data_IF_466490576642
#
_entry.id   IF_466490576642
#
_cell.length_a   1.000
_cell.length_b   1.000
_cell.length_c   1.000
_cell.angle_alpha   90.00
_cell.angle_beta   90.00
_cell.angle_gamma   90.00
#
_symmetry.space_group_name_H-M   'P 1'
#
loop_
_entity.id
_entity.type
_entity.pdbx_description
1 polymer ?
#
# COMPACT_ATOMS: atom_id res chain seq x y z
N UNK A 1 20.28 -11.60 -5.00
CA UNK A 1 19.36 -11.45 -2.95
C UNK A 1 17.71 -12.38 -2.99
N UNK A 2 18.19 -13.47 -1.87
CA UNK A 2 17.66 -14.23 -1.51
C UNK A 2 16.61 -13.77 -0.67
N UNK A 3 14.74 -13.84 -0.92
CA UNK A 3 13.59 -13.69 -0.46
C UNK A 3 13.10 -14.90 0.19
N UNK A 4 12.15 -14.51 0.94
CA UNK A 4 11.25 -15.54 1.58
C UNK A 4 10.05 -15.52 1.39
N UNK A 5 9.34 -16.71 1.21
CA UNK A 5 8.13 -16.84 1.06
C UNK A 5 7.44 -18.02 2.28
N UNK A 6 6.18 -17.11 2.57
CA UNK A 6 5.95 -18.12 4.01
C UNK A 6 4.73 -18.50 4.03
N UNK A 7 4.43 -19.84 4.04
CA UNK A 7 3.31 -20.86 3.96
C UNK A 7 2.68 -21.27 5.25
N UNK A 8 1.67 -21.27 5.61
CA UNK A 8 0.70 -21.99 6.84
C UNK A 8 0.21 -23.30 6.65
N UNK A 9 0.97 -24.19 7.35
CA UNK A 9 0.75 -25.87 7.34
C UNK A 9 -0.44 -26.13 7.77
N UNK A 10 -0.92 -27.71 7.36
CA UNK A 10 -2.24 -28.15 7.07
C UNK A 10 -2.36 -28.43 8.06
N UNK A 11 -4.05 -28.75 8.80
CA UNK A 11 -4.46 -29.24 9.64
C UNK A 11 -3.66 -30.45 9.93
N UNK A 12 -4.27 -31.57 10.99
CA UNK A 12 -3.59 -32.94 11.45
C UNK A 12 -4.23 -34.29 10.21
N UNK A 13 -5.11 -33.51 9.50
CA UNK A 13 -4.85 -34.92 8.13
C UNK A 13 -5.54 -33.51 6.80
N UNK A 14 -4.15 -34.07 5.96
CA UNK A 14 -4.45 -33.30 5.10
C UNK A 14 -5.49 -33.25 3.89
N UNK A 15 -6.27 -32.21 3.79
CA UNK A 15 -7.22 -32.19 2.31
C UNK A 15 -6.53 -32.04 1.29
N UNK A 16 -7.38 -32.69 -0.22
CA UNK A 16 -6.68 -33.26 -1.27
C UNK A 16 -5.99 -31.62 -1.54
N UNK A 17 -6.87 -30.23 -1.15
CA UNK A 17 -6.58 -29.11 -1.70
C UNK A 17 -4.94 -28.43 -0.87
N UNK A 18 -5.02 -29.03 0.29
CA UNK A 18 -3.60 -28.51 1.21
C UNK A 18 -3.08 -29.61 0.41
N UNK A 19 -2.69 -30.94 0.12
CA UNK A 19 -1.53 -31.39 -0.70
C UNK A 19 -1.36 -31.11 -2.19
N UNK A 20 -2.28 -30.37 -2.33
CA UNK A 20 -2.01 -29.75 -4.11
C UNK A 20 -1.34 -28.67 -3.99
N UNK A 21 -1.53 -27.79 -2.99
CA UNK A 21 -0.83 -26.56 -2.68
C UNK A 21 0.52 -27.24 -2.17
N UNK A 22 0.54 -28.03 -1.37
CA UNK A 22 2.37 -28.89 -0.91
C UNK A 22 3.01 -29.26 -1.76
N UNK A 23 2.13 -29.61 -2.46
CA UNK A 23 2.84 -30.96 -3.61
C UNK A 23 2.90 -29.63 -4.34
N UNK A 24 2.43 -29.00 -4.75
CA UNK A 24 2.89 -28.35 -5.95
C UNK A 24 3.93 -26.92 -5.68
N UNK A 25 4.02 -26.63 -4.47
CA UNK A 25 5.09 -25.73 -3.45
C UNK A 25 6.25 -27.12 -3.44
N UNK A 26 6.12 -28.03 -3.35
CA UNK A 26 7.40 -28.84 -3.04
C UNK A 26 7.81 -29.10 -4.34
N UNK A 27 6.94 -29.59 -5.58
CA UNK A 27 7.54 -30.22 -6.74
C UNK A 27 7.74 -28.91 -8.16
N UNK A 28 7.49 -27.81 -7.79
CA UNK A 28 7.58 -26.72 -8.50
C UNK A 28 9.12 -25.66 -8.00
N UNK A 29 8.63 -25.74 -6.93
CA UNK A 29 9.52 -24.34 -6.05
C UNK A 29 11.19 -25.32 -5.17
N UNK A 30 11.17 -26.27 -5.46
CA UNK A 30 11.75 -26.65 -4.13
C UNK A 30 13.49 -27.09 -4.29
N UNK A 31 13.41 -26.99 -6.14
CA UNK A 31 15.13 -26.01 -6.46
C UNK A 31 15.03 -25.49 -7.45
N UNK A 32 15.78 -24.30 -7.53
CA UNK A 32 15.63 -23.27 -8.38
C UNK A 32 15.68 -21.78 -8.33
N UNK A 33 15.90 -20.92 -8.12
CA UNK A 33 15.65 -18.98 -8.21
C UNK A 33 14.16 -19.20 -9.64
N UNK A 34 13.62 -18.67 -8.53
CA UNK A 34 11.86 -18.43 -9.81
C UNK A 34 12.43 -17.57 -10.81
N UNK A 35 12.57 -18.04 -12.24
CA UNK A 35 12.16 -16.75 -13.02
C UNK A 35 11.41 -16.16 -13.21
N UNK A 36 10.25 -15.15 -12.66
CA UNK A 36 9.32 -15.22 -12.43
C UNK A 36 9.49 -13.95 -13.86
N UNK A 37 8.94 -14.52 -15.03
CA UNK A 37 9.36 -13.73 -16.19
C UNK A 37 8.54 -12.33 -16.08
N UNK A 38 8.55 -11.80 -16.48
CA UNK A 38 7.92 -10.06 -15.99
C UNK A 38 7.99 -9.68 -14.90
N UNK A 39 8.67 -10.14 -13.75
CA UNK A 39 9.68 -8.87 -12.67
C UNK A 39 10.84 -8.46 -12.81
N UNK A 40 11.62 -9.01 -13.99
CA UNK A 40 12.78 -8.70 -14.86
C UNK A 40 12.65 -6.98 -14.70
N UNK A 41 11.52 -6.51 -15.34
CA UNK A 41 11.70 -5.02 -15.51
C UNK A 41 11.76 -4.53 -14.36
N UNK A 42 11.18 -4.59 -12.82
CA UNK A 42 11.47 -3.88 -11.92
C UNK A 42 13.10 -4.22 -10.88
N UNK A 43 14.03 -5.59 -11.09
CA UNK A 43 15.34 -5.36 -10.04
C UNK A 43 16.03 -5.68 -10.25
N UNK A 44 16.28 -7.14 -10.77
CA UNK A 44 17.31 -7.84 -11.94
C UNK A 44 16.36 -8.93 -12.19
N UNK A 45 16.64 -9.49 -13.48
CA UNK A 45 16.68 -10.83 -14.11
C UNK A 45 16.08 -12.32 -13.80
N UNK A 46 15.95 -12.02 -12.34
CA UNK A 46 15.34 -13.18 -10.99
C UNK A 46 15.32 -13.31 -9.46
N UNK A 47 14.28 -13.73 -9.24
CA UNK A 47 14.23 -13.45 -7.90
C UNK A 47 14.27 -15.06 -7.03
N UNK A 48 14.64 -14.93 -6.21
CA UNK A 48 15.58 -16.33 -5.18
C UNK A 48 14.16 -16.54 -4.38
N UNK A 49 13.50 -17.39 -4.53
CA UNK A 49 12.12 -17.63 -3.29
C UNK A 49 12.87 -18.51 -2.39
N UNK A 50 12.91 -18.26 -1.01
CA UNK A 50 12.97 -18.95 0.27
C UNK A 50 11.38 -19.78 0.79
N UNK A 51 11.70 -20.74 0.96
CA UNK A 51 9.77 -20.94 1.50
C UNK A 51 10.42 -21.20 3.14
N UNK A 52 9.41 -20.97 3.90
CA UNK A 52 9.36 -20.54 5.51
C UNK A 52 7.91 -20.73 6.47
N UNK A 53 8.05 -21.86 7.11
CA UNK A 53 6.77 -22.31 7.79
C UNK A 53 6.16 -21.04 8.69
N UNK A 54 5.01 -20.38 8.80
CA UNK A 54 4.70 -19.85 9.08
C UNK A 54 4.47 -20.27 10.76
N UNK A 55 4.33 -19.52 11.92
CA UNK A 55 4.56 -20.02 13.19
C UNK A 55 3.03 -20.50 13.72
N UNK A 56 2.85 -21.33 14.41
CA UNK A 56 2.10 -22.03 15.17
C UNK A 56 1.06 -21.36 15.51
N UNK A 57 -0.11 -21.46 15.68
CA UNK A 57 -1.14 -20.49 16.46
C UNK A 57 -1.68 -19.12 15.93
N UNK A 58 -0.72 -18.63 14.88
CA UNK A 58 -1.11 -17.41 14.31
C UNK A 58 -2.44 -16.88 13.21
N UNK A 59 -2.72 -18.14 12.90
CA UNK A 59 -3.47 -18.21 11.80
C UNK A 59 -4.36 -18.99 11.80
N UNK A 60 -6.16 -18.87 11.59
CA UNK A 60 -7.33 -19.82 11.57
C UNK A 60 -8.45 -19.54 12.20
N UNK A 61 -9.86 -20.00 12.20
CA UNK A 61 -10.25 -19.30 13.10
C UNK A 61 -10.32 -19.45 14.12
N UNK A 62 -10.97 -18.36 14.77
CA UNK A 62 -10.86 -17.98 16.00
C UNK A 62 -11.15 -19.56 17.45
N UNK A 63 -12.02 -20.38 17.07
CA UNK A 63 -12.46 -21.31 18.01
C UNK A 63 -11.21 -22.30 17.93
N UNK A 64 -9.87 -22.54 16.97
CA UNK A 64 -9.23 -23.42 16.78
C UNK A 64 -7.63 -22.86 17.17
N UNK A 65 -7.90 -21.42 17.81
CA UNK A 65 -6.65 -20.47 18.33
C UNK A 65 -6.31 -20.33 19.59
N UNK A 66 -5.48 -20.68 20.12
CA UNK A 66 -5.06 -19.98 21.37
C UNK A 66 -6.23 -18.70 22.24
N UNK A 67 -6.35 -18.82 23.41
CA UNK A 67 -7.22 -17.63 24.07
C UNK A 67 -8.61 -17.41 23.47
N UNK A 68 -9.05 -18.38 22.40
CA UNK A 68 -10.39 -18.16 21.64
C UNK A 68 -11.80 -17.44 22.46
N UNK A 69 -11.40 -17.67 23.46
CA UNK A 69 -12.65 -17.54 24.84
C UNK A 69 -12.34 -15.61 25.11
N UNK A 70 -11.30 -15.33 25.04
CA UNK A 70 -10.98 -13.67 24.88
C UNK A 70 -12.50 -12.83 23.84
N UNK A 71 -13.43 -12.15 24.27
CA UNK A 71 -14.14 -11.22 23.70
C UNK A 71 -13.38 -9.87 23.01
N UNK A 72 -12.80 -9.59 23.76
CA UNK A 72 -12.15 -7.97 23.53
C UNK A 72 -11.02 -8.49 22.39
N UNK A 73 -11.40 -8.15 21.08
CA UNK A 73 -10.58 -7.81 19.81
C UNK A 73 -8.86 -7.56 19.67
N UNK A 74 -8.99 -6.44 20.54
CA UNK A 74 -7.89 -5.79 20.69
C UNK A 74 -6.38 -6.52 21.78
N UNK A 75 -7.19 -7.35 22.42
CA UNK A 75 -6.81 -8.16 23.66
C UNK A 75 -6.06 -9.58 22.83
N UNK A 76 -6.96 -9.96 22.26
CA UNK A 76 -6.87 -11.52 21.39
C UNK A 76 -5.76 -10.90 20.06
N UNK A 77 -5.86 -9.87 19.64
CA UNK A 77 -5.07 -9.34 18.27
C UNK A 77 -3.50 -9.10 19.00
N UNK A 78 -3.32 -8.68 20.60
CA UNK A 78 -2.18 -8.81 21.41
C UNK A 78 -1.37 -10.12 21.67
N UNK A 79 -2.32 -11.14 22.21
CA UNK A 79 -2.18 -12.26 22.27
C UNK A 79 -1.33 -12.83 20.92
N UNK A 80 -2.45 -12.98 19.60
CA UNK A 80 -1.58 -13.16 18.06
C UNK A 80 -0.52 -12.43 18.12
N UNK A 81 -0.63 -11.83 18.50
CA UNK A 81 1.07 -10.83 18.04
C UNK A 81 2.26 -11.48 18.71
N UNK A 82 1.77 -11.58 19.91
CA UNK A 82 2.79 -12.70 20.48
C UNK A 82 3.49 -13.68 20.22
N UNK A 83 2.42 -14.48 19.67
CA UNK A 83 2.82 -15.78 18.87
C UNK A 83 3.44 -16.14 18.10
N UNK A 84 4.15 -14.49 17.28
CA UNK A 84 4.72 -13.80 16.21
C UNK A 84 6.35 -14.18 16.84
N UNK A 85 6.20 -13.86 17.99
CA UNK A 85 7.46 -12.51 18.45
C UNK A 85 8.83 -14.22 18.20
N UNK A 86 8.92 -15.14 19.08
CA UNK A 86 10.29 -15.18 18.70
C UNK A 86 10.60 -16.29 17.22
N UNK A 87 9.73 -15.89 16.55
CA UNK A 87 9.62 -16.85 14.75
C UNK A 87 10.50 -15.10 14.12
N UNK A 88 9.59 -14.13 14.43
CA UNK A 88 9.85 -13.07 13.87
C UNK A 88 11.93 -12.42 13.86
N UNK A 89 11.91 -12.85 15.48
CA UNK A 89 13.33 -12.13 15.77
C UNK A 89 14.12 -13.43 15.11
N UNK A 90 13.98 -14.76 15.18
CA UNK A 90 14.92 -15.48 14.10
C UNK A 90 14.95 -15.16 12.66
N UNK A 91 13.88 -14.83 12.23
CA UNK A 91 13.65 -14.59 10.57
C UNK A 91 14.55 -13.55 10.58
N UNK A 92 14.67 -12.16 11.73
CA UNK A 92 15.51 -11.17 11.05
C UNK A 92 16.72 -11.37 11.07
N UNK A 93 17.22 -12.43 12.13
CA UNK A 93 18.78 -12.92 11.72
C UNK A 93 18.77 -13.35 10.67
N UNK A 94 17.91 -14.49 9.92
CA UNK A 94 18.26 -14.84 8.82
C UNK A 94 17.86 -14.20 7.59
N UNK A 95 17.05 -13.10 7.95
CA UNK A 95 17.36 -11.87 6.23
C UNK A 95 18.62 -11.49 6.28
N UNK A 96 18.98 -10.70 7.23
CA UNK A 96 20.57 -10.24 7.44
C UNK A 96 21.38 -11.21 6.87
N UNK A 97 21.30 -12.14 7.06
CA UNK A 97 22.20 -13.48 6.41
C UNK A 97 22.30 -13.63 5.40
N UNK A 98 20.71 -13.76 4.85
CA UNK A 98 20.34 -13.96 3.29
C UNK A 98 20.38 -13.04 2.21
N UNK A 99 19.97 -11.84 2.94
CA UNK A 99 19.93 -10.82 2.50
C UNK A 99 18.93 -10.81 2.02
N UNK A 100 17.79 -10.80 2.88
CA UNK A 100 16.32 -10.79 2.50
C UNK A 100 15.64 -9.52 2.51
N UNK A 101 15.05 -9.03 1.45
CA UNK A 101 14.71 -7.68 1.20
C UNK A 101 12.84 -7.46 1.17
N UNK A 102 12.52 -8.70 1.38
CA UNK A 102 11.11 -8.38 0.79
C UNK A 102 10.35 -9.70 1.35
N UNK A 103 8.78 -9.14 2.25
CA UNK A 103 8.47 -10.60 2.95
C UNK A 103 6.90 -10.49 1.97
N UNK A 104 6.62 -11.96 1.52
CA UNK A 104 5.12 -12.16 1.51
C UNK A 104 4.79 -13.47 2.46
N UNK A 105 3.46 -13.12 2.66
CA UNK A 105 2.98 -14.30 3.56
C UNK A 105 1.55 -14.71 2.58
N UNK A 106 1.84 -15.99 2.38
CA UNK A 106 0.79 -16.73 1.74
C UNK A 106 -0.33 -17.16 2.91
N UNK A 107 -1.49 -17.11 2.86
CA UNK A 107 -2.86 -16.89 3.94
C UNK A 107 -4.09 -17.17 3.62
N UNK A 108 -4.38 -18.31 3.34
CA UNK A 108 -6.02 -18.77 3.34
C UNK A 108 -6.77 -17.82 3.92
N UNK A 109 -8.44 -17.80 3.34
CA UNK A 109 -9.07 -16.86 4.07
C UNK A 109 -9.89 -17.39 4.71
N UNK A 110 -10.76 -18.94 4.51
CA UNK A 110 -10.71 -20.06 4.99
C UNK A 110 -10.08 -21.36 5.05
N UNK A 111 -10.69 -21.33 6.63
CA UNK A 111 -10.19 -23.16 6.97
C UNK A 111 -10.84 -24.39 7.33
N UNK A 112 -10.51 -25.31 7.45
CA UNK A 112 -11.18 -26.70 7.33
C UNK A 112 -11.57 -26.78 6.05
N UNK A 113 -12.72 -28.23 6.07
CA UNK A 113 -12.64 -29.00 5.18
C UNK A 113 -14.22 -29.20 5.63
N UNK A 114 -14.60 -30.76 4.88
CA UNK A 114 -15.82 -31.36 4.99
C UNK A 114 -15.32 -32.62 5.58
N UNK A 115 -15.97 -32.84 6.74
CA UNK A 115 -17.61 -32.30 7.37
C UNK A 115 -17.57 -31.16 7.83
N UNK A 116 -16.48 -30.76 9.03
CA UNK A 116 -16.74 -29.79 9.56
C UNK A 116 -16.70 -28.29 8.99
N UNK A 117 -16.81 -28.27 7.88
CA UNK A 117 -17.41 -26.84 7.21
C UNK A 117 -16.26 -25.85 6.97
N UNK A 118 -16.10 -25.34 6.04
CA UNK A 118 -15.01 -23.98 5.95
C UNK A 118 -15.21 -23.17 7.25
N UNK A 119 -14.61 -22.43 7.84
CA UNK A 119 -14.57 -21.59 9.18
C UNK A 119 -13.37 -19.78 8.44
N UNK A 120 -13.89 -19.07 8.16
CA UNK A 120 -13.37 -17.81 8.00
C UNK A 120 -12.13 -17.66 9.00
N UNK A 121 -10.43 -17.28 8.86
CA UNK A 121 -9.81 -16.73 8.66
C UNK A 121 -10.24 -15.36 10.17
N UNK A 122 -9.73 -15.65 11.80
CA UNK A 122 -10.09 -14.92 12.64
C UNK A 122 -9.34 -13.50 11.87
N UNK A 123 -10.63 -12.44 11.93
CA UNK A 123 -10.30 -10.83 11.44
C UNK A 123 -8.87 -10.19 12.16
N UNK A 124 -8.87 -10.66 13.35
CA UNK A 124 -7.12 -10.24 14.22
C UNK A 124 -6.20 -10.73 13.72
N UNK A 125 -6.19 -11.53 12.95
CA UNK A 125 -4.59 -12.46 12.69
C UNK A 125 -3.77 -11.72 11.96
N UNK A 126 -4.04 -11.36 10.31
CA UNK A 126 -3.76 -10.95 9.29
C UNK A 126 -3.20 -9.57 10.31
N UNK A 127 -3.67 -8.51 11.06
CA UNK A 127 -3.45 -7.18 11.56
C UNK A 127 -2.36 -8.01 12.38
N UNK A 128 -2.52 -8.22 13.54
CA UNK A 128 -1.13 -9.32 14.33
C UNK A 128 -0.35 -9.60 13.46
N UNK A 129 -0.30 -10.61 12.54
CA UNK A 129 1.25 -10.57 11.78
C UNK A 129 1.65 -9.70 11.10
N UNK A 130 1.05 -8.40 10.84
CA UNK A 130 1.91 -7.39 9.87
C UNK A 130 2.42 -6.55 11.03
N UNK A 131 2.01 -6.60 12.47
CA UNK A 131 2.17 -5.58 13.50
C UNK A 131 3.42 -6.52 13.78
N UNK A 132 3.79 -8.09 14.28
CA UNK A 132 4.78 -8.59 14.66
C UNK A 132 6.03 -8.44 13.94
N UNK A 133 5.57 -8.50 12.38
CA UNK A 133 7.18 -8.67 11.47
C UNK A 133 7.06 -6.94 11.33
N UNK A 134 6.80 -5.68 11.45
CA UNK A 134 7.00 -4.79 11.42
C UNK A 134 7.80 -4.13 12.28
N UNK A 135 7.39 -4.98 13.78
CA UNK A 135 7.92 -4.25 15.18
C UNK A 135 9.23 -5.45 15.36
N UNK A 136 9.31 -6.20 14.82
CA UNK A 136 10.18 -7.24 15.57
C UNK A 136 11.38 -7.73 14.77
N UNK A 137 10.78 -8.01 13.71
CA UNK A 137 11.53 -8.26 12.15
C UNK A 137 12.26 -6.92 11.45
N UNK A 138 11.94 -6.01 11.98
CA UNK A 138 11.51 -4.78 11.30
C UNK A 138 11.47 -4.53 9.70
N UNK A 139 10.45 -5.21 8.92
CA UNK A 139 10.28 -5.68 8.02
C UNK A 139 8.79 -5.03 7.07
N UNK A 140 8.82 -4.67 6.27
CA UNK A 140 7.20 -4.69 5.60
C UNK A 140 6.98 -6.10 5.14
N UNK A 141 5.71 -6.19 5.26
CA UNK A 141 5.17 -7.48 4.64
C UNK A 141 3.59 -7.10 3.50
N UNK A 142 3.49 -8.07 2.50
CA UNK A 142 2.37 -8.24 1.63
C UNK A 142 1.33 -9.73 1.81
N UNK A 143 0.06 -9.66 2.11
CA UNK A 143 -0.37 -10.78 2.48
C UNK A 143 -0.88 -11.37 0.79
N UNK A 144 -1.03 -12.45 1.06
CA UNK A 144 -1.49 -13.04 -0.53
C UNK A 144 -2.39 -14.19 -0.28
N UNK A 145 -3.26 -14.61 -1.02
CA UNK A 145 -4.27 -15.78 -0.85
C UNK A 145 -3.43 -17.06 -1.68
N UNK A 146 -3.80 -17.93 -1.48
CA UNK A 146 -3.10 -19.15 -2.39
C UNK A 146 -3.24 -19.31 -3.00
N UNK A 147 -2.62 -20.30 -3.94
CA UNK A 147 -3.46 -20.95 -5.21
C UNK A 147 -4.70 -21.64 -5.23
N UNK A 148 -6.04 -21.00 -5.95
CA UNK A 148 -6.96 -22.10 -5.87
C UNK A 148 -7.50 -23.61 -6.05
N UNK A 149 -6.05 -24.06 -6.51
CA UNK A 149 -5.74 -25.24 -7.38
C UNK A 149 -4.59 -25.63 -8.20
N UNK A 150 -4.37 -26.48 -8.93
CA UNK A 150 -3.32 -27.31 -9.56
C UNK A 150 -3.47 -26.88 -10.97
N UNK A 151 -4.52 -26.63 -11.37
CA UNK A 151 -4.93 -25.91 -12.42
C UNK A 151 -3.67 -24.62 -13.24
N UNK A 152 -3.54 -24.46 -14.73
CA UNK A 152 -2.07 -23.90 -15.46
C UNK A 152 -2.99 -22.39 -15.21
N UNK A 153 -4.20 -22.00 -15.13
CA UNK A 153 -5.12 -20.82 -14.98
C UNK A 153 -4.64 -20.26 -13.00
N UNK A 154 -5.42 -21.25 -12.61
CA UNK A 154 -5.13 -20.62 -11.22
C UNK A 154 -3.54 -20.04 -10.86
N UNK A 155 -2.48 -20.79 -11.24
CA UNK A 155 -1.06 -21.19 -11.33
C UNK A 155 -0.79 -19.38 -11.98
N UNK A 156 -1.33 -19.05 -13.09
CA UNK A 156 -0.72 -18.07 -13.60
C UNK A 156 -1.70 -16.83 -12.86
N UNK A 157 -3.17 -16.62 -12.03
CA UNK A 157 -3.60 -15.92 -10.94
C UNK A 157 -2.90 -15.46 -9.99
N UNK A 158 -2.28 -16.77 -9.42
CA UNK A 158 -1.18 -16.62 -8.40
C UNK A 158 -0.15 -15.75 -8.64
N UNK A 159 0.63 -16.25 -9.69
CA UNK A 159 1.99 -15.62 -10.06
C UNK A 159 1.80 -14.00 -10.39
N UNK A 160 0.73 -13.66 -10.58
CA UNK A 160 0.15 -11.87 -11.30
C UNK A 160 0.04 -11.51 -9.76
N UNK A 161 -0.74 -12.12 -8.88
CA UNK A 161 -0.75 -11.83 -7.41
C UNK A 161 0.44 -11.23 -6.77
N UNK A 162 1.29 -12.30 -7.10
CA UNK A 162 2.56 -12.53 -6.03
C UNK A 162 3.58 -11.26 -7.10
N UNK A 163 3.59 -10.81 -8.15
CA UNK A 163 4.12 -9.98 -8.78
C UNK A 163 3.53 -8.34 -8.25
N UNK A 164 1.88 -8.12 -8.53
CA UNK A 164 1.92 -7.11 -7.84
C UNK A 164 2.22 -6.67 -6.66
N UNK A 165 1.73 -7.78 -5.62
CA UNK A 165 2.21 -7.77 -4.21
C UNK A 165 3.82 -7.36 -4.16
N UNK A 166 4.88 -7.90 -5.53
CA UNK A 166 6.07 -7.41 -5.13
C UNK A 166 6.02 -5.80 -5.35
N UNK A 167 5.43 -5.91 -6.36
CA UNK A 167 5.63 -3.97 -6.84
C UNK A 167 5.22 -3.17 -6.29
N UNK A 168 4.09 -3.38 -4.74
CA UNK A 168 3.11 -2.89 -4.14
C UNK A 168 4.16 -2.54 -2.91
N UNK A 169 5.13 -3.89 -2.52
CA UNK A 169 6.39 -4.13 -1.79
C UNK A 169 7.14 -2.78 -1.85
N UNK A 170 7.82 -3.22 -3.08
CA UNK A 170 8.90 -2.27 -3.91
C UNK A 170 8.56 -0.70 -4.01
N UNK A 171 7.80 -0.39 -4.35
CA UNK A 171 7.34 1.11 -4.93
C UNK A 171 6.18 1.72 -3.66
N UNK A 172 5.99 0.91 -3.14
CA UNK A 172 4.75 1.46 -2.16
C UNK A 172 5.14 1.70 -0.78
N UNK A 173 5.88 0.60 -0.56
CA UNK A 173 6.92 0.29 0.81
C UNK A 173 8.27 0.62 1.22
N UNK A 174 8.91 0.22 -0.05
CA UNK A 174 10.24 0.29 0.41
C UNK A 174 10.90 2.11 0.09
N UNK A 175 9.82 2.60 -1.59
CA UNK A 175 9.97 3.26 -2.07
C UNK A 175 11.12 3.75 -2.88
N UNK A 176 11.08 2.84 -3.83
CA UNK A 176 12.68 2.49 -4.78
C UNK A 176 11.44 2.30 -6.19
N UNK A 177 11.76 2.92 -7.13
CA UNK A 177 11.77 3.57 -8.49
C UNK A 177 12.40 3.11 -9.29
N UNK A 178 12.09 2.96 -10.97
CA UNK A 178 13.30 2.97 -11.53
C UNK A 178 12.90 4.06 -12.81
N UNK A 179 14.00 4.58 -13.02
CA UNK A 179 13.81 5.17 -14.46
C UNK A 179 12.71 6.16 -14.74
N UNK A 180 12.54 7.31 -13.63
CA UNK A 180 11.93 8.29 -13.08
C UNK A 180 12.43 9.73 -13.61
N UNK A 181 13.89 9.68 -13.98
CA UNK A 181 14.47 11.02 -13.97
C UNK A 181 13.99 11.26 -15.47
N UNK A 182 14.33 10.54 -16.32
CA UNK A 182 13.92 10.24 -17.65
C UNK A 182 12.79 10.45 -18.19
N UNK A 183 11.62 10.08 -17.40
CA UNK A 183 9.76 9.79 -17.41
C UNK A 183 9.25 11.78 -17.30
N UNK A 184 10.03 12.01 -16.18
CA UNK A 184 9.67 13.27 -15.52
C UNK A 184 9.98 14.57 -16.18
N UNK A 185 11.40 14.19 -16.62
CA UNK A 185 12.14 15.43 -17.76
C UNK A 185 10.94 15.63 -18.83
N UNK A 186 10.74 14.11 -19.38
CA UNK A 186 10.03 14.12 -20.90
C UNK A 186 8.57 15.51 -20.74
N UNK A 187 8.12 15.95 -19.31
CA UNK A 187 6.56 16.70 -19.17
C UNK A 187 7.73 18.25 -18.83
N UNK A 188 9.20 18.58 -18.59
CA UNK A 188 9.24 19.46 -18.41
C UNK A 188 10.55 20.02 -19.28
N UNK A 189 10.04 20.78 -20.57
CA UNK A 189 11.15 20.65 -21.53
C UNK A 189 11.80 22.26 -21.03
N UNK A 190 13.26 22.26 -21.48
CA UNK A 190 14.14 23.07 -21.87
C UNK A 190 14.91 23.58 -19.99
N UNK A 191 14.74 22.35 -19.22
CA UNK A 191 15.87 22.30 -18.29
C UNK A 191 15.31 22.93 -16.91
N UNK A 192 13.86 22.87 -16.51
CA UNK A 192 12.69 23.09 -15.92
C UNK A 192 12.19 22.04 -14.99
N UNK A 193 13.30 20.85 -15.55
CA UNK A 193 13.20 19.74 -14.42
C UNK A 193 13.10 20.15 -13.16
N UNK A 194 12.15 19.35 -12.07
CA UNK A 194 12.80 19.08 -11.20
C UNK A 194 13.44 18.37 -10.56
N UNK A 195 14.46 18.39 -9.50
CA UNK A 195 15.06 17.54 -8.83
C UNK A 195 14.16 16.67 -7.70
N UNK A 196 13.19 17.34 -6.99
CA UNK A 196 12.60 16.64 -6.21
C UNK A 196 10.72 16.52 -6.33
N UNK A 197 10.51 15.67 -5.83
CA UNK A 197 8.58 15.67 -5.88
C UNK A 197 8.50 15.34 -4.59
N UNK A 198 7.84 16.54 -4.13
CA UNK A 198 6.86 16.27 -2.62
C UNK A 198 5.70 16.35 -2.80
N UNK A 199 5.02 15.23 -2.16
CA UNK A 199 3.36 14.93 -2.14
C UNK A 199 3.13 15.53 -0.39
N UNK A 200 2.06 15.81 -0.49
CA UNK A 200 1.66 16.72 1.37
C UNK A 200 0.27 16.16 0.73
N UNK A 201 -0.06 15.42 2.33
CA UNK A 201 -1.71 14.75 2.26
C UNK A 201 -2.03 14.78 4.22
N UNK A 202 -3.28 14.76 4.64
CA UNK A 202 -3.32 14.08 5.45
C UNK A 202 -3.98 12.60 5.66
N UNK A 203 -3.21 11.80 6.10
CA UNK A 203 -3.54 10.16 6.26
C UNK A 203 -4.42 10.08 7.20
N UNK A 204 -5.80 9.59 6.66
CA UNK A 204 -6.56 9.03 8.00
C UNK A 204 -6.78 7.90 8.51
N UNK A 205 -7.17 7.48 9.42
CA UNK A 205 -7.55 6.20 9.66
C UNK A 205 -8.95 6.39 10.32
N UNK A 206 -9.76 5.62 9.42
CA UNK A 206 -11.29 5.56 10.19
C UNK A 206 -11.13 4.76 11.14
N UNK A 207 -12.32 5.38 12.24
CA UNK A 207 -12.79 4.65 13.02
C UNK A 207 -13.42 2.92 12.82
N UNK A 208 -13.00 2.29 13.24
CA UNK A 208 -13.05 1.09 13.32
C UNK A 208 -14.55 0.88 14.16
N UNK A 209 -15.82 -0.12 13.52
CA UNK A 209 -16.28 -0.51 14.17
C UNK A 209 -16.09 -1.72 15.65
N UNK A 210 -15.02 -1.64 15.96
CA UNK A 210 -14.64 -2.79 16.87
C UNK A 210 -14.04 -1.38 17.78
N UNK A 211 -14.02 -0.18 18.24
CA UNK A 211 -13.83 0.32 18.91
C UNK A 211 -12.31 1.47 19.02
N UNK A 212 -11.80 0.87 18.01
CA UNK A 212 -10.15 1.87 17.44
C UNK A 212 -10.81 3.16 17.33
N UNK A 213 -10.45 3.73 17.79
CA UNK A 213 -10.29 5.56 17.51
C UNK A 213 -9.78 6.22 16.38
N UNK A 214 -10.00 6.87 15.19
CA UNK A 214 -10.13 7.34 14.28
C UNK A 214 -8.76 8.08 14.60
N UNK A 215 -8.33 7.93 13.53
CA UNK A 215 -6.52 9.13 13.72
C UNK A 215 -6.24 10.09 12.45
N UNK A 216 -5.56 11.27 12.36
CA UNK A 216 -5.09 12.19 11.24
C UNK A 216 -4.02 11.87 11.64
N UNK A 217 -3.39 11.92 10.46
CA UNK A 217 -1.90 12.86 10.49
C UNK A 217 -1.45 13.72 9.37
N UNK A 218 -1.00 14.68 9.26
CA UNK A 218 -0.29 15.09 7.61
C UNK A 218 1.05 14.27 7.99
N UNK A 219 1.31 14.02 6.62
CA UNK A 219 2.67 13.41 6.08
C UNK A 219 2.57 13.72 4.78
N UNK A 220 4.24 13.84 4.72
CA UNK A 220 4.90 14.18 3.38
C UNK A 220 6.03 13.68 2.27
N UNK A 221 5.51 12.95 1.41
CA UNK A 221 6.52 12.00 0.77
C UNK A 221 7.38 12.98 -0.38
N UNK A 222 8.77 12.60 -0.09
CA UNK A 222 9.36 13.49 -0.94
C UNK A 222 9.80 12.11 -1.99
N UNK A 223 9.93 11.91 -3.23
CA UNK A 223 10.92 11.56 -4.55
C UNK A 223 12.11 12.54 -4.94
N UNK A 224 12.73 11.86 -4.65
CA UNK A 224 14.54 12.23 -4.99
C UNK A 224 14.61 11.77 -6.75
N UNK A 225 14.47 12.08 -7.24
CA UNK A 225 14.57 12.06 -8.88
C UNK A 225 16.30 11.52 -9.37
N UNK A 226 16.93 11.93 -8.41
CA UNK A 226 18.70 11.88 -9.01
C UNK A 226 18.57 9.99 -8.40
N UNK A 227 18.49 9.65 -7.31
CA UNK A 227 18.45 8.35 -6.45
C UNK A 227 17.27 7.67 -6.78
N UNK A 228 16.31 7.78 -7.35
CA UNK A 228 14.90 7.25 -7.44
C UNK A 228 14.77 6.86 -5.87
N UNK A 229 14.33 7.51 -4.68
CA UNK A 229 14.57 7.03 -3.49
C UNK A 229 13.50 7.61 -2.95
N UNK A 230 12.38 7.33 -2.35
CA UNK A 230 11.19 7.77 -1.58
C UNK A 230 11.52 8.26 -0.08
N UNK A 231 11.47 9.11 0.51
CA UNK A 231 11.37 9.72 1.91
C UNK A 231 10.18 9.98 2.34
N UNK A 232 9.59 10.06 3.78
CA UNK A 232 8.81 10.31 4.20
C UNK A 232 9.26 11.50 5.86
N UNK A 233 7.87 12.42 6.07
CA UNK A 233 8.19 13.10 7.23
C UNK A 233 6.75 13.04 7.41
N UNK A 234 6.52 13.12 8.80
CA UNK A 234 5.43 13.24 9.39
C UNK A 234 5.41 13.83 10.58
N UNK A 235 4.03 14.50 10.58
CA UNK A 235 3.75 15.43 12.10
C UNK A 235 2.64 15.22 12.88
N UNK A 236 2.56 15.06 14.32
CA UNK A 236 1.59 14.11 15.04
C UNK A 236 1.66 15.03 16.67
N UNK A 237 1.11 14.87 17.81
CA UNK A 237 1.14 15.49 18.78
C UNK A 237 1.54 14.09 19.41
N UNK A 238 2.36 14.14 20.25
CA UNK A 238 3.07 13.37 21.37
C UNK A 238 2.52 13.80 22.64
N UNK A 239 1.62 13.53 23.52
CA UNK A 239 1.52 14.20 24.13
C UNK A 239 0.25 15.77 24.31
N UNK A 240 1.46 16.48 24.57
CA UNK A 240 1.39 17.80 24.47
C UNK A 240 2.50 18.28 23.68
N UNK A 241 3.39 17.68 23.07
CA UNK A 241 4.36 18.36 22.30
C UNK A 241 4.02 17.76 20.85
N UNK A 242 4.17 18.93 20.31
CA UNK A 242 3.77 18.79 18.59
C UNK A 242 5.35 18.04 17.86
N UNK A 243 5.76 16.71 17.27
CA UNK A 243 6.43 16.07 16.75
C UNK A 243 6.15 16.52 15.25
N UNK A 244 7.57 16.86 14.64
CA UNK A 244 8.26 16.65 13.40
C UNK A 244 9.33 15.75 13.20
N UNK A 245 9.24 14.74 11.98
CA UNK A 245 9.87 13.89 11.99
C UNK A 245 10.70 14.78 11.16
N UNK A 246 11.99 14.28 11.13
CA UNK A 246 13.03 14.48 10.05
C UNK A 246 12.60 13.55 8.60
N UNK A 247 12.95 14.02 7.40
CA UNK A 247 12.88 13.54 5.94
C UNK A 247 13.88 11.63 6.85
N UNK A 248 12.91 10.95 6.19
CA UNK A 248 13.66 9.56 6.24
C UNK A 248 13.63 8.40 5.48
N UNK A 249 14.33 7.38 5.34
CA UNK A 249 13.18 6.55 4.06
C UNK A 249 12.17 6.29 4.21
N UNK A 250 11.28 5.70 3.04
CA UNK A 250 9.98 5.51 3.40
C UNK A 250 9.65 4.23 4.21
N UNK A 251 10.01 3.29 3.96
CA UNK A 251 10.03 2.14 4.67
C UNK A 251 10.34 2.26 6.04
N UNK A 252 11.67 3.11 7.23
CA UNK A 252 11.64 3.75 7.83
C UNK A 252 10.85 4.14 8.22
N UNK A 253 9.80 4.93 7.74
CA UNK A 253 8.89 6.11 8.37
C UNK A 253 8.08 5.07 8.58
N UNK A 254 7.41 4.55 7.36
CA UNK A 254 6.48 2.97 7.79
C UNK A 254 6.55 2.32 8.75
N UNK A 255 7.88 1.74 9.52
CA UNK A 255 7.75 1.02 10.13
C UNK A 255 7.44 2.04 11.89
N UNK A 256 8.19 3.25 11.73
CA UNK A 256 8.07 3.74 13.07
C UNK A 256 6.49 4.23 13.06
N UNK A 257 6.05 4.77 11.81
CA UNK A 257 4.54 5.20 11.86
C UNK A 257 3.67 3.85 12.06
N UNK A 258 4.03 2.56 12.02
CA UNK A 258 3.31 1.08 12.89
C UNK A 258 3.71 0.73 14.06
N UNK A 259 4.71 1.30 14.76
CA UNK A 259 4.97 1.02 15.98
C UNK A 259 4.18 2.45 16.83
N UNK A 260 4.17 3.47 16.18
CA UNK A 260 3.96 4.60 17.11
C UNK A 260 1.96 4.84 16.84
N UNK A 261 1.60 3.86 16.32
CA UNK A 261 0.51 3.67 16.05
C UNK A 261 -0.97 3.55 17.43
N UNK A 262 -1.61 4.01 17.86
CA UNK A 262 -2.13 5.40 17.65
C UNK A 262 -1.80 6.15 17.42
N UNK A 263 -1.17 7.31 16.60
CA UNK A 263 -1.22 9.13 16.83
C UNK A 263 -2.02 9.75 16.41
N UNK A 264 -1.99 11.26 16.67
CA UNK A 264 -3.06 12.20 16.16
C UNK A 264 -2.31 14.09 15.36
N UNK A 265 -2.98 14.07 14.51
CA UNK A 265 -2.43 15.76 14.26
C UNK A 265 -3.57 16.58 15.56
N UNK A 266 -3.71 16.61 16.50
CA UNK A 266 -4.37 17.06 17.70
C UNK A 266 -5.58 16.77 17.99
N UNK A 267 -5.82 16.94 19.38
CA UNK A 267 -7.23 16.27 19.72
C UNK A 267 -8.14 17.71 19.16
N UNK A 268 -8.42 18.51 19.15
CA UNK A 268 -9.51 19.56 18.35
C UNK A 268 -9.05 20.04 17.09
N UNK A 269 -10.19 20.81 16.23
CA UNK A 269 -9.68 21.15 14.96
C UNK A 269 -8.77 22.19 15.28
N UNK A 270 -8.09 23.36 15.87
CA UNK A 270 -7.87 24.20 16.14
C UNK A 270 -5.86 23.58 16.45
N UNK A 271 -5.94 22.68 17.50
CA UNK A 271 -4.24 22.01 17.43
C UNK A 271 -3.96 21.14 15.99
N UNK A 272 -5.28 20.36 15.43
CA UNK A 272 -5.29 19.81 14.05
C UNK A 272 -4.57 21.18 12.90
N UNK A 273 -5.38 22.32 12.69
CA UNK A 273 -4.94 23.03 11.94
C UNK A 273 -3.60 23.60 12.12
N UNK A 274 -3.06 23.97 13.17
CA UNK A 274 -1.93 24.72 13.49
C UNK A 274 -0.54 23.02 13.13
N UNK A 275 -0.74 21.89 13.47
CA UNK A 275 -0.24 20.77 12.87
C UNK A 275 0.05 20.76 11.79
N UNK A 276 -0.90 20.77 10.88
CA UNK A 276 -0.81 20.67 9.30
C UNK A 276 -0.19 21.95 8.54
N UNK A 277 -0.44 23.23 9.25
CA UNK A 277 0.00 24.89 8.43
C UNK A 277 1.41 24.86 9.28
N UNK A 278 2.13 24.55 10.02
CA UNK A 278 3.90 24.26 10.52
C UNK A 278 4.41 23.09 9.74
N UNK A 279 3.63 22.19 9.78
CA UNK A 279 4.32 21.36 9.14
C UNK A 279 4.85 21.40 7.66
N UNK A 280 3.57 21.99 6.79
CA UNK A 280 3.67 22.62 5.74
C UNK A 280 4.94 23.46 5.09
N UNK A 281 4.51 24.51 6.18
CA UNK A 281 5.62 25.34 6.26
C UNK A 281 6.71 24.63 6.59
N UNK A 282 7.34 24.35 6.96
CA UNK A 282 8.62 23.40 7.77
C UNK A 282 8.89 22.62 6.33
N UNK A 283 8.07 22.15 5.92
CA UNK A 283 8.55 20.95 4.47
C UNK A 283 8.79 22.12 3.78
N UNK A 284 8.25 22.87 3.24
CA UNK A 284 8.21 23.87 2.12
C UNK A 284 9.86 24.65 2.44
N UNK A 285 10.10 25.38 3.60
CA UNK A 285 11.07 25.94 4.25
C UNK A 285 12.42 25.43 4.03
N UNK A 286 12.42 23.42 4.04
CA UNK A 286 13.63 22.80 3.78
C UNK A 286 13.11 22.18 2.52
N UNK A 287 12.90 22.74 1.75
CA UNK A 287 12.49 22.20 0.34
C UNK A 287 13.02 23.76 -0.91
N UNK A 288 12.78 24.72 -0.06
CA UNK A 288 13.20 26.53 -0.64
C UNK A 288 14.71 26.28 -0.25
N UNK A 289 15.55 26.09 0.71
CA UNK A 289 16.53 26.36 1.25
C UNK A 289 17.92 25.68 0.72
N UNK A 290 17.26 23.94 -0.08
CA UNK A 290 18.15 23.11 -0.71
C UNK A 290 17.93 23.99 -2.62
N UNK A 291 17.45 24.90 -2.73
CA UNK A 291 17.86 25.24 -3.81
C UNK A 291 17.16 24.46 -5.02
N UNK A 292 16.46 23.05 -5.04
CA UNK A 292 16.11 22.15 -5.46
C UNK A 292 15.13 21.81 -6.73
N UNK A 293 14.52 23.32 -6.57
CA UNK A 293 13.32 23.88 -7.61
C UNK A 293 12.29 22.26 -7.28
N UNK A 294 11.67 22.65 -6.28
CA UNK A 294 10.83 21.19 -6.11
C UNK A 294 9.36 21.40 -6.33
N UNK A 295 9.11 20.35 -7.07
CA UNK A 295 7.26 20.15 -7.32
C UNK A 295 6.72 19.94 -6.46
N UNK A 296 5.73 20.88 -5.70
CA UNK A 296 5.26 20.37 -4.37
C UNK A 296 3.57 19.96 -4.76
N UNK A 297 2.92 18.81 -4.48
CA UNK A 297 1.71 18.34 -4.38
C UNK A 297 1.05 18.70 -3.20
N UNK A 298 -0.19 19.65 -3.15
CA UNK A 298 -0.82 19.43 -1.67
C UNK A 298 -2.17 18.75 -2.02
N UNK A 299 -2.66 17.78 -1.63
CA UNK A 299 -3.69 17.15 -2.33
C UNK A 299 -4.75 18.04 -0.54
N UNK A 300 -5.35 19.14 -1.52
CA UNK A 300 -6.21 19.84 -0.83
C UNK A 300 -7.55 19.22 -0.36
N UNK A 301 -8.14 18.12 -1.31
CA UNK A 301 -9.77 17.93 -0.78
C UNK A 301 -9.88 17.41 0.92
N UNK A 302 -8.87 17.19 1.47
CA UNK A 302 -8.47 16.66 2.94
C UNK A 302 -8.08 17.85 3.72
N UNK A 303 -7.48 18.59 3.02
CA UNK A 303 -6.19 19.79 3.86
C UNK A 303 -6.99 20.78 3.73
N UNK A 304 -7.65 21.26 3.21
CA UNK A 304 -8.49 23.10 2.83
C UNK A 304 -9.35 23.09 4.08
N UNK A 305 -9.73 22.46 5.05
CA UNK A 305 -10.28 22.19 6.42
C UNK A 305 -9.16 22.63 7.32
N UNK A 306 -8.09 22.20 7.06
CA UNK A 306 -6.84 22.32 8.04
C UNK A 306 -6.09 23.90 7.77
N UNK A 307 -5.66 24.01 6.50
CA UNK A 307 -5.44 25.13 6.16
C UNK A 307 -5.66 26.10 4.86
N UNK A 308 -6.47 27.31 5.66
CA UNK A 308 -7.37 27.88 4.57
C UNK A 308 -7.15 28.68 3.42
N UNK A 309 -5.81 28.56 3.02
CA UNK A 309 -5.09 29.47 1.81
C UNK A 309 -5.70 28.06 0.54
N UNK A 310 -5.58 27.09 1.42
CA UNK A 310 -5.87 25.95 0.17
C UNK A 310 -7.61 25.58 -0.47
N UNK A 311 -8.26 26.75 0.03
CA UNK A 311 -9.50 26.83 -0.45
C UNK A 311 -10.03 27.64 -1.41
N UNK A 312 -10.67 27.09 -2.42
CA UNK A 312 -11.15 27.61 -3.60
C UNK A 312 -11.53 29.07 -3.91
N UNK A 313 -12.01 29.53 -2.74
CA UNK A 313 -12.11 30.98 -2.26
C UNK A 313 -10.89 31.85 -1.65
N UNK A 314 -10.14 31.18 -1.42
CA UNK A 314 -9.03 31.67 -0.72
C UNK A 314 -7.57 31.28 -0.98
N UNK A 315 -7.61 30.87 -2.42
CA UNK A 315 -6.34 30.47 -3.30
C UNK A 315 -5.82 32.04 -3.33
N UNK A 316 -4.65 32.63 -3.47
CA UNK A 316 -3.96 33.67 -4.07
C UNK A 316 -2.31 33.39 -3.79
N UNK A 317 -1.94 33.13 -4.83
CA UNK A 317 -0.42 32.42 -5.02
C UNK A 317 0.11 33.95 -4.79
N UNK A 318 0.21 35.20 -4.71
CA UNK A 318 0.49 36.37 -4.04
C UNK A 318 0.33 36.56 -2.48
N UNK A 319 -0.63 35.97 -2.12
CA UNK A 319 -0.98 36.06 0.03
C UNK A 319 -0.94 34.90 0.24
N UNK A 320 0.23 33.64 -0.35
CA UNK A 320 0.60 32.40 0.82
C UNK A 320 0.11 33.13 2.03
N UNK A 321 -0.26 32.58 2.97
CA UNK A 321 -0.55 32.93 4.39
C UNK A 321 -0.42 31.60 5.40
N UNK A 322 -0.13 31.41 6.42
CA UNK A 322 -0.13 30.50 7.71
C UNK A 322 -0.27 31.54 9.10
N UNK A 323 -1.16 31.16 9.78
CA UNK A 323 -1.37 31.64 11.03
C UNK A 323 0.17 31.75 12.03
N UNK A 324 0.44 30.64 11.34
CA UNK A 324 2.28 30.46 12.64
C UNK A 324 3.27 31.12 11.59
N UNK A 325 3.25 31.46 10.29
CA UNK A 325 4.23 32.23 10.04
C UNK A 325 3.61 33.57 9.44
N UNK A 326 2.23 33.69 9.46
CA UNK A 326 2.16 34.82 8.78
C UNK A 326 2.12 34.70 7.02
N UNK A 327 2.28 36.37 7.04
CA UNK A 327 2.33 36.98 5.12
C UNK A 327 3.54 36.41 4.43
N UNK A 328 3.19 36.70 3.23
CA UNK A 328 4.95 36.67 2.44
C UNK A 328 5.32 35.48 1.93
N UNK A 329 5.13 34.00 2.51
CA UNK A 329 5.50 32.55 1.80
C UNK A 329 5.80 32.77 0.51
N UNK A 330 4.94 33.54 -0.09
CA UNK A 330 5.32 33.57 -1.68
C UNK A 330 6.86 34.03 -1.75
N UNK A 331 7.15 34.78 -1.10
CA UNK A 331 8.65 35.25 -1.63
C UNK A 331 9.76 34.26 -1.03
N UNK A 332 9.16 33.91 0.11
CA UNK A 332 10.14 32.59 0.36
C UNK A 332 10.15 31.42 -0.18
N UNK A 333 8.90 30.99 -0.79
CA UNK A 333 9.45 30.37 -1.63
C UNK A 333 9.29 30.14 -3.31
N UNK A 334 9.76 30.85 -3.54
CA UNK A 334 10.33 31.79 -5.06
C UNK A 334 10.64 30.49 -6.22
N UNK A 335 11.28 29.39 -5.10
CA UNK A 335 12.11 28.39 -6.00
C UNK A 335 11.14 27.58 -6.48
N UNK A 336 9.65 27.33 -5.57
CA UNK A 336 8.81 26.13 -5.65
C UNK A 336 8.17 26.28 -6.41
N UNK A 337 7.63 24.96 -7.01
CA UNK A 337 6.55 25.20 -7.92
C UNK A 337 5.02 24.40 -7.34
N UNK A 338 4.24 25.14 -6.38
CA UNK A 338 3.32 24.69 -5.59
C UNK A 338 2.26 24.30 -6.63
N UNK A 339 1.92 23.46 -6.79
CA UNK A 339 0.36 22.28 -6.95
C UNK A 339 -0.58 22.27 -6.04
N UNK A 340 -1.63 23.12 -6.16
CA UNK A 340 -3.08 22.41 -5.25
C UNK A 340 -3.36 20.54 -5.99
N UNK A 341 -3.52 20.27 -5.32
CA UNK A 341 -4.69 18.76 -6.26
C UNK A 341 -5.62 18.56 -5.25
N UNK A 342 -6.54 18.74 -6.32
CA UNK A 342 -7.88 18.07 -5.60
C UNK A 342 -8.33 16.57 -6.55
N UNK A 343 -8.60 15.94 -5.37
CA UNK A 343 -8.73 14.45 -5.82
C UNK A 343 -10.00 14.11 -6.73
N UNK A 344 -11.10 14.85 -6.51
CA UNK A 344 -12.05 14.82 -7.77
C UNK A 344 -12.22 15.13 -9.39
N UNK A 345 -10.10 15.88 -9.41
CA UNK A 345 -10.13 16.76 -11.01
C UNK A 345 -8.79 15.96 -11.11
N UNK A 346 -7.98 15.01 -10.21
CA UNK A 346 -6.96 14.52 -10.13
C UNK A 346 -7.38 13.18 -11.73
N UNK A 347 -6.79 13.14 -12.34
CA UNK A 347 -6.50 12.21 -13.70
C UNK A 347 -6.42 11.32 -12.83
N UNK A 348 -7.77 9.90 -13.06
CA UNK A 348 -7.53 9.14 -12.19
C UNK A 348 -6.25 8.01 -13.12
N UNK A 349 -5.53 7.20 -12.11
CA UNK A 349 -4.50 6.19 -12.12
C UNK A 349 -4.94 5.32 -13.85
N UNK A 350 -4.61 5.55 -15.01
CA UNK A 350 -5.28 4.97 -15.96
C UNK A 350 -4.40 3.25 -15.92
N UNK A 351 -4.96 2.48 -15.89
CA UNK A 351 -4.91 1.41 -15.26
C UNK A 351 -4.91 0.77 -17.22
N UNK A 352 -3.88 -0.01 -17.05
CA UNK A 352 -3.74 -1.06 -18.20
C UNK A 352 -4.66 -2.36 -17.92
N UNK A 353 -6.16 -2.52 -17.98
CA UNK A 353 -6.83 -3.32 -18.02
C UNK A 353 -7.67 -3.83 -19.07
N UNK A 354 -7.53 -5.15 -19.36
CA UNK A 354 -8.09 -6.17 -20.64
C UNK A 354 -9.29 -6.37 -19.50
N UNK A 355 -10.38 -5.88 -20.38
CA UNK A 355 -11.46 -6.56 -19.85
C UNK A 355 -12.25 -7.42 -21.05
N UNK A 356 -12.49 -8.59 -20.30
CA UNK A 356 -13.63 -9.42 -21.32
C UNK A 356 -15.03 -8.86 -21.31
N UNK A 357 -15.35 -8.66 -22.72
CA UNK A 357 -17.00 -7.99 -22.37
C UNK A 357 -17.97 -9.50 -23.42
N UNK A 358 -18.92 -9.35 -23.34
CA UNK A 358 -19.84 -10.09 -23.83
C UNK A 358 -20.52 -9.14 -24.95
N UNK A 359 -20.56 -9.83 -26.04
CA UNK A 359 -20.88 -8.66 -27.49
C UNK A 359 -22.80 -9.02 -26.98
N UNK A 360 -23.76 -8.09 -27.26
CA UNK A 360 -24.65 -7.42 -27.11
C UNK A 360 -25.65 -7.07 -28.16
N UNK A 361 -26.58 -6.79 -28.50
CA UNK A 361 -27.35 -5.91 -29.34
C UNK A 361 -28.22 -5.50 -28.87
N UNK A 362 -29.30 -4.48 -29.72
CA UNK A 362 -30.37 -3.92 -29.09
C UNK A 362 -31.59 -4.77 -29.19
N UNK A 363 -31.35 -5.95 -29.86
CA UNK A 363 -32.27 -7.14 -29.71
C UNK A 363 -32.55 -8.15 -28.94
N UNK A 364 -31.21 -8.41 -28.07
CA UNK A 364 -30.73 -9.46 -27.86
C UNK A 364 -31.51 -10.17 -26.71
N UNK A 365 -32.21 -10.76 -26.55
CA UNK A 365 -33.24 -11.74 -25.70
C UNK A 365 -32.52 -12.74 -24.62
N UNK A 366 -31.55 -12.41 -24.71
CA UNK A 366 -30.65 -13.37 -23.73
C UNK A 366 -30.55 -12.18 -22.42
N UNK A 367 -30.67 -13.29 -21.00
CA UNK A 367 -30.44 -12.90 -19.75
C UNK A 367 -28.80 -12.59 -19.77
N UNK A 368 -28.55 -11.59 -18.86
CA UNK A 368 -27.59 -10.89 -18.54
C UNK A 368 -26.05 -12.50 -18.29
N UNK A 369 -27.16 -13.09 -17.57
CA UNK A 369 -25.78 -14.25 -16.82
C UNK A 369 -25.65 -15.30 -18.02
N UNK A 370 -26.63 -15.01 -19.59
CA UNK A 370 -26.25 -16.32 -20.65
C UNK A 370 -25.30 -15.52 -21.36
N UNK A 371 -25.19 -14.22 -21.25
CA UNK A 371 -23.89 -13.38 -21.97
C UNK A 371 -22.51 -13.96 -21.72
N UNK A 372 -21.93 -14.70 -22.43
CA UNK A 372 -20.61 -15.12 -22.19
C UNK A 372 -19.30 -13.90 -22.78
N UNK A 373 -18.53 -13.78 -22.15
CA UNK A 373 -17.67 -12.62 -22.10
C UNK A 373 -16.66 -13.18 -23.37
N UNK A 374 -16.30 -13.21 -24.51
CA UNK A 374 -15.75 -13.87 -25.48
C UNK A 374 -14.55 -12.72 -26.00
N UNK A 375 -14.66 -11.51 -25.90
CA UNK A 375 -13.81 -10.51 -26.52
C UNK A 375 -13.19 -10.03 -25.64
N UNK A 376 -11.55 -10.04 -25.36
CA UNK A 376 -10.79 -9.19 -24.72
C UNK A 376 -10.40 -8.27 -25.18
N UNK A 377 -11.08 -6.83 -24.73
CA UNK A 377 -10.93 -5.87 -25.16
C UNK A 377 -9.76 -4.72 -24.41
N UNK A 378 -8.59 -3.94 -24.92
CA UNK A 378 -8.07 -3.17 -23.87
C UNK A 378 -8.57 -2.35 -23.78
N UNK A 379 -9.20 -1.94 -22.10
CA UNK A 379 -9.47 -0.44 -21.55
C UNK A 379 -8.70 0.34 -21.16
N UNK A 380 -8.13 1.29 -21.70
CA UNK A 380 -7.19 2.46 -20.36
C UNK A 380 -8.65 2.78 -19.42
N UNK A 381 -8.67 2.24 -18.49
CA UNK A 381 -9.81 2.58 -17.51
C UNK A 381 -9.23 3.48 -15.73
N UNK A 382 -9.73 3.92 -15.71
CA UNK A 382 -10.01 4.77 -14.28
C UNK A 382 -11.00 3.76 -13.31
N UNK A 383 -10.23 3.77 -12.07
CA UNK A 383 -11.17 3.70 -10.77
C UNK A 383 -12.53 4.12 -10.93
N UNK A 384 -13.71 3.29 -10.96
CA UNK A 384 -14.66 4.55 -10.36
C UNK A 384 -15.63 5.46 -12.17
N UNK A 385 -15.09 5.07 -13.12
CA UNK A 385 -15.58 5.33 -14.36
C UNK A 385 -17.02 4.20 -14.74
N UNK A 386 -18.09 4.82 -14.31
CA UNK A 386 -19.34 3.98 -15.34
C UNK A 386 -19.38 4.33 -16.82
N UNK A 387 -18.48 4.26 -17.16
CA UNK A 387 -18.31 4.69 -18.70
C UNK A 387 -18.26 3.67 -19.66
N UNK A 388 -19.79 4.09 -20.12
CA UNK A 388 -20.06 3.13 -21.44
C UNK A 388 -19.44 3.43 -22.38
N UNK A 389 -18.77 2.52 -23.49
CA UNK A 389 -18.94 2.74 -24.78
C UNK A 389 -19.74 2.58 -25.63
N UNK A 390 -20.31 3.51 -26.34
CA UNK A 390 -21.41 3.72 -27.06
C UNK A 390 -20.38 3.17 -28.78
N UNK A 391 -20.37 2.19 -29.48
CA UNK A 391 -19.45 2.32 -30.80
C UNK A 391 -20.97 2.23 -31.85
N UNK A 392 -21.08 3.52 -32.68
CA UNK A 392 -21.73 3.63 -33.96
C UNK A 392 -21.80 2.13 -34.81
N UNK A 393 -22.04 1.06 -34.46
CA UNK A 393 -22.36 -0.11 -35.08
C UNK A 393 -22.99 -0.79 -34.24
N UNK A 394 -24.14 -0.95 -33.94
CA UNK A 394 -25.33 -2.45 -34.30
C UNK A 394 -24.74 -2.98 -32.83
N UNK A 395 -24.30 -2.69 -32.11
CA UNK A 395 -23.46 -3.94 -30.96
C UNK A 395 -22.45 -3.01 -29.95
N UNK A 396 -23.46 -3.70 -28.34
CA UNK A 396 -23.37 -2.64 -27.85
C UNK A 396 -22.24 -3.55 -26.54
N UNK A 397 -21.14 -3.69 -26.29
CA UNK A 397 -20.11 -4.74 -25.38
C UNK A 397 -20.52 -4.30 -23.84
N UNK A 398 -20.96 -5.36 -22.86
CA UNK A 398 -21.15 -5.04 -21.63
C UNK A 398 -20.14 -6.10 -20.36
#
# INVERSE_FOLDING_TARGET
MAFAWFSIDAPPEPTQVSRAIHQWFETALQPLAIRIPHIADLTTDFIECKLIRLPKDTHGPRPNLPHHDVKNAAERGQQRMEAWRSWTETLREQMHHDAIIGLLVVAPKWYGGKPDGFRRDDFVNKSAGRKAISSWAQQLVQYLLPTKGPQASNKAEFCLRAQNAWRDLTWAHYGQFKDLHDSVKSFFPNGASPQEIIGIAIVRRNKKRTGQQGSDIPVALKLDLATNQCFICLSYWDQERLVMTEWEPLRSGLLRLASLSPIRSGENRERQSICFEKFCTQVMDKAGEQQMQPLILILSTNASSRWHWLRDTDLDPQKIFTRSAGHGLHQKWRGARIVRIREEHAPPIILDKRRKLAQSSETDARRRNELVATEDIHIPTSPNTQLFRVSNASCRYI
#
